data_IF_669133494224
#
_entry.id   IF_669133494224
#
_cell.length_a   1.000
_cell.length_b   1.000
_cell.length_c   1.000
_cell.angle_alpha   90.00
_cell.angle_beta   90.00
_cell.angle_gamma   90.00
#
_symmetry.space_group_name_H-M   'P 1'
#
loop_
_entity.id
_entity.type
_entity.pdbx_description
1 polymer ?
#
# COMPACT_ATOMS: atom_id res chain seq x y z
N UNK A 1 -17.09 4.94 -28.37
CA UNK A 1 -16.14 4.03 -27.67
C UNK A 1 -15.11 4.57 -27.24
N UNK A 2 -15.43 4.38 -25.43
CA UNK A 2 -14.16 5.32 -24.75
C UNK A 2 -12.96 5.19 -24.47
N UNK A 3 -12.14 5.86 -24.89
CA UNK A 3 -10.48 5.83 -24.77
C UNK A 3 -10.61 5.64 -23.26
N UNK A 4 -10.05 3.85 -22.94
CA UNK A 4 -9.57 3.84 -21.78
C UNK A 4 -8.16 4.12 -21.79
N UNK A 5 -7.98 5.72 -21.07
CA UNK A 5 -6.37 6.22 -20.94
C UNK A 5 -6.30 5.46 -19.60
N UNK A 6 -4.99 4.34 -19.59
CA UNK A 6 -5.01 3.60 -18.40
C UNK A 6 -3.86 4.75 -17.39
N UNK A 7 -3.04 5.37 -17.99
CA UNK A 7 -2.16 6.50 -17.55
C UNK A 7 -3.51 7.69 -16.36
N UNK A 8 -4.04 8.14 -16.60
CA UNK A 8 -5.07 8.51 -16.00
C UNK A 8 -5.91 8.10 -14.73
N UNK A 9 -6.16 6.82 -15.25
CA UNK A 9 -6.74 6.11 -13.78
C UNK A 9 -5.82 5.36 -13.47
N UNK A 10 -4.19 5.28 -13.41
CA UNK A 10 -3.46 4.69 -12.82
C UNK A 10 -3.08 6.28 -11.82
N UNK A 11 -3.05 7.66 -12.40
CA UNK A 11 -2.69 8.98 -11.47
C UNK A 11 -4.16 8.40 -10.59
N UNK A 12 -5.20 8.52 -11.18
CA UNK A 12 -6.19 8.21 -9.56
C UNK A 12 -6.41 7.57 -8.97
N UNK A 13 -5.78 6.81 -8.99
CA UNK A 13 -5.71 5.37 -7.79
C UNK A 13 -4.41 5.80 -6.97
N UNK A 14 -3.36 6.73 -7.76
CA UNK A 14 -2.06 7.28 -7.00
C UNK A 14 -3.01 8.29 -5.86
N UNK A 15 -3.61 9.17 -6.26
CA UNK A 15 -4.11 10.31 -5.73
C UNK A 15 -5.26 9.40 -4.56
N UNK A 16 -5.75 8.65 -5.03
CA UNK A 16 -6.89 8.43 -3.76
C UNK A 16 -6.32 7.66 -2.90
N UNK A 17 -5.66 6.79 -2.93
CA UNK A 17 -4.30 5.70 -2.56
C UNK A 17 -3.85 6.33 -1.41
N UNK A 18 -3.09 7.73 -2.12
CA UNK A 18 -1.93 8.06 -0.82
C UNK A 18 -3.00 9.13 -0.13
N UNK A 19 -4.45 9.67 -0.98
CA UNK A 19 -5.47 10.82 0.32
C UNK A 19 -5.69 9.88 1.43
N UNK A 20 -5.91 8.70 1.14
CA UNK A 20 -6.19 7.48 1.94
C UNK A 20 -5.48 6.62 3.08
N UNK A 21 -4.03 6.45 2.85
CA UNK A 21 -2.89 6.50 3.18
C UNK A 21 -2.77 7.25 4.64
N UNK A 22 -2.92 8.96 4.20
CA UNK A 22 -2.43 10.29 5.17
C UNK A 22 -4.08 10.22 6.29
N UNK A 23 -5.02 10.02 5.69
CA UNK A 23 -5.83 10.20 6.44
C UNK A 23 -6.04 8.91 7.73
N UNK A 24 -5.95 7.32 7.18
CA UNK A 24 -5.03 6.52 7.98
C UNK A 24 -4.13 6.80 8.72
N UNK A 25 -3.03 7.42 8.45
CA UNK A 25 -2.28 7.97 9.47
C UNK A 25 -2.38 8.66 10.49
N UNK A 26 -3.27 9.97 10.17
CA UNK A 26 -3.72 10.76 11.24
C UNK A 26 -4.79 10.15 12.25
N UNK A 27 -5.88 9.27 11.58
CA UNK A 27 -6.75 8.13 12.99
C UNK A 27 -5.56 7.46 13.61
N UNK A 28 -4.40 6.55 12.91
CA UNK A 28 -3.87 6.13 14.08
C UNK A 28 -2.74 6.84 15.05
N UNK A 29 -2.43 7.93 14.74
CA UNK A 29 -1.51 8.64 15.49
C UNK A 29 -3.04 9.22 16.57
N UNK A 30 -4.07 9.83 16.03
CA UNK A 30 -5.05 10.09 17.26
C UNK A 30 -5.36 9.17 18.28
N UNK A 31 -5.77 7.74 17.37
CA UNK A 31 -6.43 6.37 18.84
C UNK A 31 -4.72 6.01 19.05
N UNK A 32 -3.67 5.58 18.83
CA UNK A 32 -2.42 5.42 19.60
C UNK A 32 -2.40 5.68 21.15
N UNK A 33 -2.67 6.48 21.64
CA UNK A 33 -3.36 6.48 23.11
C UNK A 33 -3.99 5.44 23.72
N UNK A 34 -5.45 5.60 23.05
CA UNK A 34 -6.62 4.61 23.51
C UNK A 34 -6.23 2.85 23.01
N UNK A 35 -5.50 3.05 22.09
CA UNK A 35 -5.45 1.43 21.27
C UNK A 35 -4.00 0.70 20.95
N UNK A 36 -3.62 0.03 21.83
CA UNK A 36 -2.13 0.07 21.50
C UNK A 36 -1.94 -0.85 20.54
N UNK A 37 -2.54 -1.79 19.90
CA UNK A 37 -2.42 -2.69 18.28
C UNK A 37 -2.52 -1.19 16.87
N UNK A 38 -2.48 -0.25 17.21
CA UNK A 38 -2.30 0.53 16.25
C UNK A 38 -1.69 0.84 15.76
N UNK A 39 -0.35 0.25 16.06
CA UNK A 39 0.71 0.06 15.32
C UNK A 39 1.10 -0.49 14.35
N UNK A 40 0.23 -1.30 14.46
CA UNK A 40 -0.24 -2.63 13.56
C UNK A 40 -0.62 -1.94 12.11
N UNK A 41 -1.56 -1.23 12.03
CA UNK A 41 -1.93 -0.43 11.44
C UNK A 41 -0.91 0.40 10.42
N UNK A 42 -0.60 1.29 11.51
CA UNK A 42 0.82 2.70 11.24
C UNK A 42 1.63 1.93 9.56
N UNK A 43 2.03 0.86 10.48
CA UNK A 43 3.19 -0.11 9.93
C UNK A 43 2.63 -0.96 8.54
N UNK A 44 1.43 -1.36 8.54
CA UNK A 44 0.55 -1.59 7.07
C UNK A 44 0.88 -0.41 6.64
N UNK A 45 -0.05 0.51 6.95
CA UNK A 45 -0.21 1.34 5.73
C UNK A 45 0.93 2.45 4.80
N UNK A 46 2.53 2.33 6.03
CA UNK A 46 3.46 2.51 5.53
C UNK A 46 4.19 1.79 4.72
N UNK A 47 4.07 0.43 5.04
CA UNK A 47 4.93 -0.67 4.23
C UNK A 47 4.04 -0.64 3.16
N UNK A 48 2.41 -0.39 2.80
CA UNK A 48 1.35 -0.83 1.59
C UNK A 48 2.26 0.46 0.44
N UNK A 49 2.25 1.85 1.09
CA UNK A 49 3.19 3.06 0.44
C UNK A 49 4.29 2.97 0.16
N UNK A 50 5.16 2.16 0.64
CA UNK A 50 5.99 1.87 -0.13
C UNK A 50 6.20 1.24 -1.18
N UNK A 51 5.92 -0.20 -1.08
CA UNK A 51 5.49 -1.16 -2.35
C UNK A 51 4.54 -0.56 -2.97
N UNK A 52 3.59 0.32 -3.06
CA UNK A 52 2.68 1.11 -4.30
C UNK A 52 4.11 1.60 -4.95
N UNK A 53 5.31 1.99 -4.81
CA UNK A 53 6.10 2.35 -5.10
C UNK A 53 6.56 1.85 -6.54
N UNK A 54 6.64 0.65 -5.74
CA UNK A 54 7.35 -0.78 -6.90
C UNK A 54 6.68 -1.13 -7.73
N UNK A 55 5.51 -0.69 -8.09
CA UNK A 55 4.22 -0.79 -9.29
C UNK A 55 4.49 0.95 -9.90
N UNK A 56 4.39 2.05 -9.44
CA UNK A 56 4.50 2.83 -10.23
C UNK A 56 6.41 3.25 -11.17
N UNK A 57 6.70 2.30 -10.26
CA UNK A 57 8.45 2.73 -10.80
C UNK A 57 8.44 1.28 -12.24
N UNK A 58 7.96 0.32 -12.09
CA UNK A 58 7.77 -0.72 -13.16
C UNK A 58 9.02 -0.79 -14.49
N UNK A 59 10.02 -0.61 -13.51
CA UNK A 59 11.37 -0.56 -14.41
C UNK A 59 11.92 -2.23 -14.84
N UNK A 60 12.67 -2.53 -15.82
CA UNK A 60 13.18 -3.84 -16.80
C UNK A 60 13.35 -4.48 -15.83
N UNK A 61 13.29 -6.02 -15.76
CA UNK A 61 13.97 -7.11 -14.45
C UNK A 61 15.27 -6.93 -14.12
N UNK A 62 15.82 -7.09 -13.39
CA UNK A 62 16.60 -7.39 -12.88
C UNK A 62 17.24 -8.44 -12.63
N UNK A 63 18.07 -8.86 -13.11
CA UNK A 63 19.02 -9.76 -13.38
C UNK A 63 18.20 -11.09 -14.40
N UNK A 64 17.24 -10.05 -15.14
CA UNK A 64 16.42 -10.76 -16.35
C UNK A 64 15.33 -11.71 -15.47
N UNK A 65 15.21 -12.22 -13.79
CA UNK A 65 14.32 -12.83 -13.16
C UNK A 65 13.56 -12.11 -12.43
N UNK A 66 13.71 -11.13 -11.77
CA UNK A 66 12.61 -10.29 -10.99
C UNK A 66 12.39 -8.75 -11.50
N UNK A 67 11.30 -9.16 -11.88
CA UNK A 67 10.77 -7.50 -12.52
C UNK A 67 10.15 -6.92 -10.91
N UNK A 68 9.88 -5.35 -11.09
CA UNK A 68 9.32 -4.47 -10.14
C UNK A 68 8.11 -5.17 -9.54
N UNK A 69 7.49 -5.48 -11.10
CA UNK A 69 5.61 -5.80 -10.45
C UNK A 69 5.84 -7.06 -9.92
N UNK A 70 6.61 -8.31 -10.01
CA UNK A 70 6.78 -9.37 -9.24
C UNK A 70 6.74 -9.36 -7.83
N UNK A 71 7.78 -8.18 -7.62
CA UNK A 71 8.24 -7.70 -6.46
C UNK A 71 7.27 -7.24 -5.77
N UNK A 72 6.36 -6.43 -6.36
CA UNK A 72 5.15 -5.92 -5.56
C UNK A 72 4.44 -7.03 -4.97
N UNK A 73 3.68 -7.78 -6.29
CA UNK A 73 2.91 -8.79 -5.62
C UNK A 73 3.50 -9.70 -4.73
N UNK A 74 5.17 -9.79 -4.51
CA UNK A 74 4.99 -10.81 -3.53
C UNK A 74 5.17 -10.02 -2.00
N UNK A 75 5.15 -8.58 -1.90
CA UNK A 75 5.62 -7.96 -0.88
C UNK A 75 3.82 -7.62 -0.64
N UNK A 76 3.31 -7.72 -1.45
CA UNK A 76 1.63 -7.66 -0.90
C UNK A 76 1.07 -8.46 -0.58
N UNK A 77 1.52 -9.78 -0.55
CA UNK A 77 0.88 -10.78 -0.25
C UNK A 77 0.77 -11.07 1.21
N UNK A 78 1.98 -11.14 2.23
CA UNK A 78 2.46 -10.89 3.44
C UNK A 78 1.51 -9.55 4.29
N UNK A 79 1.99 -8.69 3.55
CA UNK A 79 0.76 -7.00 4.65
C UNK A 79 -0.40 -7.43 4.12
N UNK A 80 -1.17 -8.41 3.44
CA UNK A 80 -2.53 -9.07 4.24
C UNK A 80 -2.52 -9.57 5.87
N UNK A 81 -1.74 -10.64 6.03
CA UNK A 81 -1.38 -11.21 6.98
C UNK A 81 -1.39 -10.26 8.19
N UNK A 82 -0.45 -9.02 8.27
CA UNK A 82 -0.61 -8.22 8.56
C UNK A 82 -1.70 -7.05 8.99
N UNK A 83 -2.08 -6.80 8.28
CA UNK A 83 -3.60 -6.10 8.22
C UNK A 83 -5.08 -6.79 8.67
N UNK A 84 -4.79 -8.15 8.74
CA UNK A 84 -5.49 -9.42 9.42
C UNK A 84 -5.25 -9.66 10.78
N UNK A 85 -4.32 -9.57 11.00
CA UNK A 85 -3.65 -9.19 12.75
C UNK A 85 -4.15 -8.20 13.25
N UNK A 86 -4.19 -7.06 12.45
CA UNK A 86 -4.42 -5.62 13.06
C UNK A 86 -6.48 -5.48 13.63
N UNK A 87 -7.15 -6.18 12.46
CA UNK A 87 -8.30 -6.54 12.41
C UNK A 87 -9.03 -7.73 13.91
N UNK A 88 -8.22 -8.35 13.64
CA UNK A 88 -7.62 -9.67 14.99
C UNK A 88 -8.24 -8.55 16.20
N UNK A 89 -7.49 -7.73 16.82
CA UNK A 89 -6.84 -7.18 17.84
C UNK A 89 -7.59 -5.73 17.98
N UNK A 90 -8.34 -5.70 17.01
CA UNK A 90 -9.40 -4.22 17.13
C UNK A 90 -11.23 -4.48 17.53
#
# INVERSE_FOLDING_TARGET
>A
MGRFDYGYNMQLNIIIGTFTAICWFGWCTYNRIRQPYVWKCAVFVALAGIVMLLEIIDRPPIFWVFDCHSLWHLSTAPLTCLFYSFVIDD
#
